data_IF_460014720012
#
_entry.id   IF_460014720012
#
_cell.length_a   1.000
_cell.length_b   1.000
_cell.length_c   1.000
_cell.angle_alpha   90.00
_cell.angle_beta   90.00
_cell.angle_gamma   90.00
#
_symmetry.space_group_name_H-M   'P 1'
#
loop_
_entity.id
_entity.type
_entity.pdbx_description
1 polymer ?
#
# COMPACT_ATOMS: atom_id res chain seq x y z
N UNK A 1 61.26 55.19 44.54
CA UNK A 1 60.68 55.93 43.89
C UNK A 1 59.64 54.75 43.04
N UNK A 2 59.33 53.80 44.04
CA UNK A 2 58.72 52.30 43.32
C UNK A 2 57.25 52.30 42.76
N UNK A 3 56.85 52.29 41.61
CA UNK A 3 55.46 52.67 41.04
C UNK A 3 55.10 51.03 41.01
N UNK A 4 53.68 50.88 41.87
CA UNK A 4 53.13 49.42 41.90
C UNK A 4 51.85 49.67 40.59
N UNK A 5 52.39 48.75 40.12
CA UNK A 5 50.87 48.58 38.69
C UNK A 5 49.65 47.53 39.05
N UNK A 6 48.79 48.47 39.65
CA UNK A 6 47.32 47.67 39.73
C UNK A 6 46.68 46.56 38.77
N UNK A 7 46.39 45.40 38.98
CA UNK A 7 46.30 44.39 37.71
C UNK A 7 44.59 44.87 37.06
N UNK A 8 44.04 44.51 35.97
CA UNK A 8 43.17 44.93 35.40
C UNK A 8 41.95 44.13 35.84
N UNK A 9 40.83 44.66 36.48
CA UNK A 9 39.46 44.08 36.96
C UNK A 9 38.85 43.52 35.20
N UNK A 10 38.11 42.35 35.53
CA UNK A 10 37.75 41.83 34.37
C UNK A 10 35.92 42.26 34.96
N UNK A 11 35.69 42.83 34.05
CA UNK A 11 34.37 43.11 34.01
C UNK A 11 33.33 41.73 34.10
N UNK A 12 32.13 42.03 34.36
CA UNK A 12 31.74 41.12 35.47
C UNK A 12 30.21 40.83 33.44
N UNK A 13 30.34 41.53 32.63
CA UNK A 13 29.77 41.34 31.69
C UNK A 13 30.13 40.54 30.53
N UNK A 14 31.23 39.94 30.34
CA UNK A 14 32.02 39.16 29.64
C UNK A 14 31.68 37.47 29.52
N UNK A 15 30.91 37.18 31.27
CA UNK A 15 30.88 36.10 31.82
C UNK A 15 29.30 35.29 30.97
N UNK A 16 28.85 36.37 30.19
CA UNK A 16 27.45 35.98 29.91
C UNK A 16 27.02 35.60 28.67
N UNK A 17 28.12 35.60 27.73
CA UNK A 17 27.93 34.98 26.90
C UNK A 17 28.24 33.66 25.68
N UNK A 18 29.14 32.87 27.14
CA UNK A 18 29.53 32.03 26.58
C UNK A 18 28.82 30.11 27.04
N UNK A 19 27.93 30.54 27.52
CA UNK A 19 26.61 29.38 27.75
C UNK A 19 25.40 29.39 26.92
N UNK A 20 25.37 30.36 25.60
CA UNK A 20 23.95 30.07 24.66
C UNK A 20 23.71 29.09 23.54
N UNK A 21 25.25 27.93 23.79
CA UNK A 21 25.36 26.74 22.40
C UNK A 21 25.25 25.93 22.25
N UNK A 22 24.94 25.33 23.67
CA UNK A 22 24.88 23.96 23.65
C UNK A 22 23.77 23.10 23.84
N UNK A 23 22.39 24.04 23.97
CA UNK A 23 20.97 23.28 24.71
C UNK A 23 20.16 23.08 23.54
N UNK A 24 20.65 23.58 21.91
CA UNK A 24 20.00 23.48 20.89
C UNK A 24 19.92 22.29 19.91
N UNK A 25 20.85 21.42 19.85
CA UNK A 25 21.51 20.43 19.51
C UNK A 25 20.72 19.00 19.53
N UNK A 26 20.10 19.03 20.69
CA UNK A 26 19.94 17.66 21.43
C UNK A 26 18.11 17.40 21.26
N UNK A 27 17.41 18.60 21.07
CA UNK A 27 16.07 18.90 21.38
C UNK A 27 15.53 18.13 19.53
N UNK A 28 16.18 18.18 18.40
CA UNK A 28 16.02 18.07 17.32
C UNK A 28 16.10 16.35 17.21
N UNK A 29 17.19 15.67 17.80
CA UNK A 29 17.60 14.54 17.57
C UNK A 29 16.19 13.55 17.94
N UNK A 30 15.34 13.98 19.40
CA UNK A 30 14.55 13.12 20.12
C UNK A 30 13.34 12.91 19.13
N UNK A 31 13.03 14.52 18.44
CA UNK A 31 11.85 14.53 18.04
C UNK A 31 11.83 13.59 16.43
N UNK A 32 12.71 13.21 15.62
CA UNK A 32 13.22 12.26 14.46
C UNK A 32 12.90 10.88 15.06
N UNK A 33 13.36 10.45 16.24
CA UNK A 33 12.94 8.92 16.61
C UNK A 33 11.56 8.74 17.01
N UNK A 34 10.33 9.50 17.13
CA UNK A 34 9.58 9.15 17.76
C UNK A 34 8.38 9.10 16.18
N UNK A 35 8.67 9.61 15.76
CA UNK A 35 8.23 9.27 14.06
C UNK A 35 8.68 8.31 13.23
N UNK A 36 9.72 7.49 13.91
CA UNK A 36 10.48 6.36 13.45
C UNK A 36 10.45 4.85 13.99
N UNK A 37 9.12 4.58 14.38
CA UNK A 37 8.48 3.90 15.25
C UNK A 37 7.07 3.03 15.08
N UNK A 38 6.47 3.17 13.73
CA UNK A 38 5.65 2.07 13.32
C UNK A 38 5.74 1.54 11.39
N UNK A 39 6.85 1.77 11.17
CA UNK A 39 7.74 1.86 9.57
C UNK A 39 6.67 0.72 8.64
N UNK A 40 6.45 -0.18 9.71
CA UNK A 40 6.07 -1.57 8.88
C UNK A 40 4.70 -1.92 8.88
N UNK A 41 3.69 -0.95 9.27
CA UNK A 41 2.21 -1.00 8.41
C UNK A 41 2.37 -0.85 7.07
N UNK A 42 1.43 -1.92 6.69
CA UNK A 42 0.69 -1.83 5.54
C UNK A 42 -1.14 -1.85 5.49
N UNK A 43 -1.08 -0.70 4.72
CA UNK A 43 -2.64 -0.57 4.78
C UNK A 43 -3.19 0.14 3.30
N UNK A 44 -4.45 -0.66 3.45
CA UNK A 44 -5.14 -0.39 1.60
C UNK A 44 -6.74 0.32 1.94
N UNK A 45 -7.02 0.62 0.87
CA UNK A 45 -8.61 1.10 0.77
C UNK A 45 -8.57 1.00 -0.65
N UNK A 46 -10.05 -0.16 0.02
CA UNK A 46 -10.23 -1.33 -1.32
C UNK A 46 -11.85 -0.51 -1.36
N UNK A 47 -12.05 0.30 -2.33
CA UNK A 47 -13.77 0.51 -3.00
C UNK A 47 -14.46 -0.10 -3.71
N UNK A 48 -15.28 -0.84 -3.73
CA UNK A 48 -15.97 -1.94 -4.88
C UNK A 48 -17.00 -0.93 -5.30
N UNK A 49 -16.72 -1.33 -6.72
CA UNK A 49 -17.57 -0.42 -7.80
C UNK A 49 -18.94 -1.07 -8.31
N UNK A 50 -19.27 -2.08 -7.61
CA UNK A 50 -21.00 -2.59 -7.53
C UNK A 50 -21.14 -2.55 -6.55
N UNK A 51 -20.49 -1.79 -5.79
CA UNK A 51 -21.40 -1.92 -3.87
C UNK A 51 -21.01 -0.48 -3.33
N UNK A 52 -21.90 0.14 -2.22
CA UNK A 52 -21.23 1.33 -1.68
C UNK A 52 -20.38 1.04 -0.85
N UNK A 53 -19.61 -0.27 -0.75
CA UNK A 53 -18.71 -0.73 0.29
C UNK A 53 -17.12 -0.27 -0.08
N UNK A 54 -16.81 0.73 0.98
CA UNK A 54 -15.01 0.78 1.15
C UNK A 54 -14.96 0.18 2.46
N UNK A 55 -13.38 -0.31 2.48
CA UNK A 55 -12.82 -0.61 3.11
C UNK A 55 -11.58 -0.09 3.18
N UNK A 56 -11.30 0.31 4.18
CA UNK A 56 -10.08 1.18 4.85
C UNK A 56 -9.24 0.57 6.34
N UNK A 57 -8.21 -0.27 5.78
CA UNK A 57 -7.83 -0.53 6.75
C UNK A 57 -6.00 -1.01 6.82
N UNK A 58 -5.47 -1.24 7.72
CA UNK A 58 -3.85 -1.92 8.04
C UNK A 58 -4.35 -3.57 8.36
N UNK A 59 -3.56 -4.13 7.28
CA UNK A 59 -3.91 -5.66 6.77
C UNK A 59 -2.68 -6.44 7.52
N UNK A 60 -1.83 -5.73 7.49
CA UNK A 60 -0.17 -6.01 7.69
C UNK A 60 0.18 -5.47 8.78
N UNK A 61 1.29 -5.88 10.22
CA UNK A 61 2.03 -5.19 10.86
C UNK A 61 3.24 -5.76 11.93
N UNK A 62 4.33 -5.00 11.91
CA UNK A 62 5.27 -5.89 12.18
C UNK A 62 5.84 -7.24 11.80
N UNK A 63 5.91 -7.13 10.20
CA UNK A 63 5.68 -8.48 9.78
C UNK A 63 4.40 -9.40 9.18
N UNK A 64 3.60 -9.32 10.51
CA UNK A 64 2.30 -10.33 10.65
C UNK A 64 1.64 -9.76 9.84
N UNK A 65 0.18 -10.82 9.01
CA UNK A 65 -0.87 -10.51 8.93
C UNK A 65 -2.00 -10.44 10.03
N UNK A 66 -2.69 -9.45 9.57
CA UNK A 66 -3.96 -9.31 10.49
C UNK A 66 -4.87 -10.05 10.64
N UNK A 67 -5.17 -11.75 11.03
CA UNK A 67 -6.54 -12.26 10.88
C UNK A 67 -7.81 -11.32 10.81
N UNK A 68 -8.23 -10.60 11.76
CA UNK A 68 -9.22 -10.08 11.66
C UNK A 68 -9.60 -9.22 9.97
N UNK A 69 -8.03 -8.42 9.50
CA UNK A 69 -8.43 -7.68 8.59
C UNK A 69 -8.59 -8.89 7.45
N UNK A 70 -7.90 -9.98 7.39
CA UNK A 70 -8.07 -10.50 6.49
C UNK A 70 -9.90 -11.04 6.36
N UNK A 71 -10.45 -11.44 7.21
CA UNK A 71 -11.66 -11.98 7.29
C UNK A 71 -13.03 -10.30 6.54
N UNK A 72 -12.34 -8.89 7.04
CA UNK A 72 -12.84 -8.15 5.99
C UNK A 72 -12.53 -7.96 4.73
N UNK A 73 -11.41 -8.35 4.49
CA UNK A 73 -11.31 -8.17 2.90
C UNK A 73 -11.76 -9.20 2.25
N UNK A 74 -12.58 -10.52 2.76
CA UNK A 74 -12.43 -11.72 2.33
C UNK A 74 -14.15 -11.21 2.00
N UNK A 75 -14.61 -10.73 3.13
CA UNK A 75 -16.14 -9.74 2.65
C UNK A 75 -16.26 -8.84 1.50
N UNK A 76 -15.10 -7.85 2.05
CA UNK A 76 -14.77 -6.84 0.98
C UNK A 76 -14.94 -7.25 -0.73
N UNK A 77 -14.10 -8.75 -0.65
CA UNK A 77 -13.55 -8.91 -1.73
C UNK A 77 -14.69 -10.20 -2.34
N UNK A 78 -15.87 -10.48 -1.55
CA UNK A 78 -16.81 -11.62 -2.25
C UNK A 78 -17.07 -11.54 -3.26
N UNK A 79 -17.54 -12.60 -3.95
CA UNK A 79 -18.55 -12.48 -5.01
C UNK A 79 -19.80 -11.57 -5.07
N UNK A 80 -19.92 -10.58 -5.49
CA UNK A 80 -21.00 -9.10 -5.29
C UNK A 80 -22.36 -9.94 -5.99
N UNK A 81 -22.35 -11.21 -6.96
CA UNK A 81 -23.37 -11.72 -7.27
C UNK A 81 -24.30 -12.30 -6.75
N UNK A 82 -23.52 -13.61 -5.98
CA UNK A 82 -23.59 -14.55 -5.48
C UNK A 82 -23.87 -14.41 -3.91
N UNK A 83 -22.71 -13.17 -3.28
CA UNK A 83 -22.50 -13.26 -2.16
C UNK A 83 -21.19 -13.93 -1.27
N UNK A 84 -21.22 -14.81 -2.45
CA UNK A 84 -20.14 -16.09 -2.11
C UNK A 84 -18.53 -15.72 -1.43
N UNK A 85 -18.25 -15.79 -0.34
CA UNK A 85 -16.77 -15.45 0.47
C UNK A 85 -15.53 -16.47 0.05
N UNK A 86 -14.72 -16.21 -0.03
CA UNK A 86 -13.28 -17.36 -0.19
C UNK A 86 -12.51 -16.65 -0.09
N UNK A 87 -11.17 -17.38 1.28
CA UNK A 87 -10.23 -16.65 1.38
C UNK A 87 -9.28 -16.28 0.81
N UNK A 88 -8.81 -14.92 0.71
CA UNK A 88 -8.40 -14.05 -0.26
C UNK A 88 -6.82 -14.51 0.26
N UNK A 89 -5.78 -15.04 -0.88
CA UNK A 89 -3.79 -14.74 -0.70
C UNK A 89 -3.78 -13.66 -0.14
N UNK A 90 -3.33 -13.41 0.96
CA UNK A 90 -2.51 -12.03 1.45
C UNK A 90 -1.76 -11.67 0.99
N UNK A 91 -1.00 -12.26 -0.07
CA UNK A 91 0.12 -12.09 -0.94
C UNK A 91 -0.47 -10.83 -2.09
N UNK A 92 -1.63 -11.09 -2.30
CA UNK A 92 -2.27 -10.09 -3.21
C UNK A 92 -2.56 -8.85 -2.99
N UNK A 93 -2.17 -8.44 -1.37
CA UNK A 93 -3.10 -7.49 -0.85
C UNK A 93 -1.46 -6.95 -1.01
N UNK A 94 -0.34 -7.44 -0.54
CA UNK A 94 1.49 -6.90 -0.64
C UNK A 94 1.49 -6.80 -1.83
N UNK A 95 0.88 -7.32 -2.95
CA UNK A 95 0.81 -7.08 -4.74
C UNK A 95 0.65 -5.51 -4.76
N UNK A 96 -0.28 -5.43 -4.39
CA UNK A 96 -1.58 -4.27 -4.18
C UNK A 96 -0.37 -2.93 -3.50
N UNK A 97 -0.45 -3.42 -2.31
CA UNK A 97 0.40 -2.11 -2.05
C UNK A 97 1.97 -2.13 -2.07
N UNK A 98 2.42 -2.66 -2.92
CA UNK A 98 3.68 -2.85 -3.35
C UNK A 98 3.67 -1.81 -4.92
N UNK A 99 2.55 -2.31 -5.23
CA UNK A 99 2.59 -1.58 -6.96
C UNK A 99 1.98 0.24 -6.76
N UNK A 100 1.39 0.37 -5.79
CA UNK A 100 0.76 1.75 -5.52
C UNK A 100 2.12 2.73 -4.68
N UNK A 101 3.07 1.70 -3.98
CA UNK A 101 4.40 2.31 -3.46
C UNK A 101 5.27 2.63 -4.40
N UNK A 102 5.18 1.63 -5.88
CA UNK A 102 6.07 1.76 -6.97
C UNK A 102 5.61 2.68 -7.45
N UNK A 103 4.78 2.97 -8.19
CA UNK A 103 3.50 4.14 -8.30
C UNK A 103 3.65 6.09 -7.75
N UNK A 104 4.23 5.80 -6.20
CA UNK A 104 4.98 7.01 -5.62
C UNK A 104 3.30 7.46 -4.89
N UNK A 105 2.17 6.57 -4.86
CA UNK A 105 0.66 7.17 -4.58
C UNK A 105 0.18 6.19 -3.27
N UNK A 106 -1.05 6.54 -2.56
CA UNK A 106 -1.74 6.03 -1.59
C UNK A 106 -2.29 4.94 -1.64
N UNK A 107 -2.08 3.37 -1.56
CA UNK A 107 -2.64 2.43 -2.18
C UNK A 107 -4.42 2.25 -2.19
N UNK A 108 -5.01 3.41 -2.85
CA UNK A 108 -6.40 3.34 -2.74
C UNK A 108 -6.93 2.85 -3.81
N UNK A 109 -7.58 1.67 -4.26
CA UNK A 109 -8.02 1.31 -5.01
C UNK A 109 -9.42 1.19 -5.45
N UNK A 110 -10.05 0.73 -6.55
CA UNK A 110 -11.43 0.63 -7.18
C UNK A 110 -11.18 -0.37 -7.56
N UNK A 111 -12.22 -1.58 -6.79
CA UNK A 111 -12.17 -3.11 -7.19
C UNK A 111 -13.61 -3.47 -8.33
N UNK A 112 -12.75 -3.68 -9.53
CA UNK A 112 -13.87 -4.11 -10.42
C UNK A 112 -14.47 -5.46 -10.26
N UNK A 113 -13.47 -6.56 -9.52
CA UNK A 113 -13.67 -7.93 -9.29
C UNK A 113 -12.27 -8.11 -8.15
N UNK A 114 -13.35 -8.92 -7.40
CA UNK A 114 -12.35 -10.21 -6.41
C UNK A 114 -12.62 -11.70 -6.79
N UNK A 115 -12.84 -12.10 -5.27
CA UNK A 115 -13.19 -13.85 -5.74
C UNK A 115 -14.95 -13.84 -6.55
N UNK A 116 -14.32 -15.00 -7.06
CA UNK A 116 -15.63 -15.09 -8.26
C UNK A 116 -16.01 -16.50 -7.87
N UNK A 117 -16.99 -16.55 -7.35
CA UNK A 117 -17.84 -18.22 -7.48
C UNK A 117 -17.46 -18.86 -8.80
N UNK A 118 -17.12 -20.19 -8.86
CA UNK A 118 -17.75 -20.80 -10.07
C UNK A 118 -19.07 -20.83 -10.97
N UNK A 119 -20.01 -20.21 -10.06
CA UNK A 119 -21.40 -20.38 -10.87
C UNK A 119 -21.35 -19.24 -11.80
N UNK A 120 -20.60 -17.97 -10.76
CA UNK A 120 -20.14 -16.29 -11.79
C UNK A 120 -18.90 -16.94 -12.82
N UNK A 121 -18.26 -17.71 -12.65
CA UNK A 121 -16.81 -17.67 -13.53
C UNK A 121 -17.52 -18.53 -14.81
N UNK A 122 -18.56 -19.38 -14.67
CA UNK A 122 -19.39 -20.17 -15.56
C UNK A 122 -20.04 -19.46 -16.94
N UNK A 123 -20.87 -18.52 -16.00
CA UNK A 123 -21.71 -17.88 -16.83
C UNK A 123 -20.60 -16.42 -17.45
N UNK A 124 -19.70 -16.12 -16.79
CA UNK A 124 -18.63 -14.69 -17.85
C UNK A 124 -18.14 -15.69 -18.71
N UNK A 125 -17.78 -16.98 -18.17
CA UNK A 125 -16.74 -17.58 -19.68
C UNK A 125 -17.88 -18.01 -20.97
N UNK A 126 -19.16 -18.13 -20.32
CA UNK A 126 -20.10 -18.35 -21.87
C UNK A 126 -20.52 -16.99 -22.31
N UNK A 127 -20.31 -15.68 -21.78
CA UNK A 127 -20.79 -14.49 -22.61
C UNK A 127 -19.66 -13.99 -23.32
N UNK A 128 -18.46 -14.11 -22.38
CA UNK A 128 -16.44 -13.75 -23.24
C UNK A 128 -15.83 -14.61 -24.08
N UNK A 129 -15.31 -14.32 -24.65
CA UNK A 129 -13.70 -15.27 -25.00
C UNK A 129 -12.57 -14.66 -24.41
N UNK A 130 -13.40 -13.98 -23.21
CA UNK A 130 -11.95 -13.63 -22.61
C UNK A 130 -11.86 -14.09 -20.83
N UNK A 131 -12.78 -14.80 -20.74
CA UNK A 131 -12.34 -15.43 -19.21
C UNK A 131 -12.44 -16.66 -19.29
N UNK A 132 -11.12 -17.29 -18.65
CA UNK A 132 -10.80 -18.51 -17.95
C UNK A 132 -11.38 -18.98 -17.66
N UNK A 133 -11.53 -20.39 -18.34
CA UNK A 133 -12.83 -21.76 -17.24
C UNK A 133 -12.05 -22.20 -15.89
N UNK A 134 -10.60 -21.93 -15.82
CA UNK A 134 -9.52 -22.33 -14.75
C UNK A 134 -9.05 -20.45 -14.10
N UNK A 135 -10.18 -20.12 -13.65
CA UNK A 135 -9.79 -18.38 -13.11
C UNK A 135 -8.89 -18.39 -11.68
N UNK A 136 -7.61 -17.85 -11.29
CA UNK A 136 -7.57 -17.62 -10.24
C UNK A 136 -8.51 -16.74 -9.36
N UNK A 137 -9.27 -16.04 -9.76
CA UNK A 137 -10.22 -15.21 -8.92
C UNK A 137 -11.31 -16.38 -8.45
N UNK A 138 -11.47 -17.38 -9.18
CA UNK A 138 -12.35 -18.79 -8.04
C UNK A 138 -11.22 -19.25 -7.00
N UNK A 139 -9.95 -18.69 -6.74
CA UNK A 139 -9.49 -19.30 -5.63
C UNK A 139 -8.83 -18.35 -4.54
N UNK A 140 -9.37 -16.73 -5.21
CA UNK A 140 -9.01 -15.94 -4.12
C UNK A 140 -7.88 -15.76 -4.26
N UNK A 141 -6.59 -15.61 -5.86
CA UNK A 141 -5.85 -15.65 -5.41
C UNK A 141 -5.40 -14.08 -6.91
N UNK A 142 -6.75 -13.51 -7.11
CA UNK A 142 -6.69 -12.70 -8.39
C UNK A 142 -7.73 -11.36 -7.95
N UNK A 143 -7.04 -10.49 -8.51
CA UNK A 143 -7.77 -8.99 -8.51
C UNK A 143 -8.13 -8.04 -9.59
N UNK A 144 -9.29 -7.52 -10.34
CA UNK A 144 -8.96 -6.77 -11.34
C UNK A 144 -9.13 -5.40 -10.86
N UNK A 145 -8.82 -4.47 -11.05
CA UNK A 145 -8.37 -2.98 -10.39
C UNK A 145 -8.81 -1.99 -11.02
N UNK A 146 -8.55 -0.26 -10.55
CA UNK A 146 -7.70 0.56 -11.03
C UNK A 146 -6.78 1.14 -9.67
N UNK A 147 -5.93 1.79 -9.51
CA UNK A 147 -5.50 2.62 -8.81
C UNK A 147 -5.96 4.06 -8.61
N UNK A 148 -5.78 4.46 -7.61
CA UNK A 148 -6.38 6.04 -7.55
C UNK A 148 -5.21 6.88 -8.19
N UNK A 149 -5.42 8.02 -9.30
CA UNK A 149 -4.23 9.06 -9.80
C UNK A 149 -3.18 7.90 -10.39
N UNK A 150 -3.38 6.99 -11.18
CA UNK A 150 -2.73 6.62 -12.17
C UNK A 150 -3.54 5.85 -13.09
N UNK A 151 -3.21 6.25 -14.35
CA UNK A 151 -3.25 5.34 -15.31
C UNK A 151 -3.53 4.07 -15.38
N UNK A 152 -4.29 3.28 -15.91
CA UNK A 152 -4.29 1.13 -15.93
C UNK A 152 -2.79 1.07 -16.89
N UNK A 153 -2.42 1.95 -17.80
CA UNK A 153 -1.09 1.80 -18.12
C UNK A 153 -0.04 1.51 -17.52
N UNK A 154 -0.08 2.80 -16.47
CA UNK A 154 1.07 2.99 -15.40
C UNK A 154 1.13 2.05 -14.72
N UNK A 155 0.29 1.55 -13.98
CA UNK A 155 -0.04 0.58 -13.38
C UNK A 155 0.11 -0.77 -14.02
N UNK A 156 -0.44 -1.16 -14.87
CA UNK A 156 0.29 -2.81 -15.44
C UNK A 156 1.55 -2.26 -15.13
N UNK A 157 2.22 -1.51 -16.31
CA UNK A 157 3.77 -0.88 -16.17
C UNK A 157 4.54 -1.47 -15.15
N UNK A 158 3.94 -0.63 -13.56
CA UNK A 158 4.78 -0.72 -12.38
C UNK A 158 4.68 -2.37 -12.03
N UNK A 159 3.26 -3.35 -12.22
CA UNK A 159 3.16 -4.69 -11.77
C UNK A 159 4.39 -5.60 -12.23
N UNK A 160 4.13 -5.15 -13.91
CA UNK A 160 5.22 -5.97 -14.55
C UNK A 160 6.88 -5.73 -14.50
N UNK A 161 7.07 -4.39 -13.88
CA UNK A 161 8.33 -4.23 -13.27
C UNK A 161 8.60 -5.35 -11.92
N UNK A 162 7.74 -5.83 -11.19
CA UNK A 162 7.58 -6.49 -10.18
C UNK A 162 8.14 -7.96 -10.28
N UNK A 163 7.54 -8.53 -11.64
CA UNK A 163 8.22 -9.85 -11.67
C UNK A 163 7.04 -10.73 -10.92
N UNK A 164 6.13 -10.47 -10.33
CA UNK A 164 5.33 -11.00 -9.58
C UNK A 164 4.27 -11.88 -10.86
N UNK A 165 3.36 -13.24 -10.15
CA UNK A 165 1.63 -13.27 -10.84
C UNK A 165 2.14 -13.37 -12.21
N UNK A 166 0.54 -12.69 -12.55
CA UNK A 166 0.02 -12.40 -13.60
C UNK A 166 -0.62 -10.78 -13.72
N UNK A 167 -0.17 -10.21 -15.17
CA UNK A 167 -0.15 -9.25 -15.16
C UNK A 167 -1.66 -8.99 -16.40
N UNK A 168 -2.25 -9.06 -16.60
CA UNK A 168 -3.29 -8.59 -17.70
C UNK A 168 -3.82 -7.16 -17.76
N UNK A 169 -3.30 -6.19 -18.47
CA UNK A 169 -3.47 -5.19 -19.33
C UNK A 169 -5.00 -4.81 -19.90
N UNK A 170 -6.60 -4.72 -19.53
CA UNK A 170 -7.49 -4.47 -20.14
C UNK A 170 -8.28 -3.29 -20.80
N UNK A 171 -7.11 -2.56 -21.69
CA UNK A 171 -7.29 -1.06 -22.29
C UNK A 171 -8.58 -0.54 -22.36
N UNK A 172 -9.43 -1.53 -23.10
CA UNK A 172 -11.19 -0.78 -23.21
C UNK A 172 -12.09 -0.93 -22.55
N UNK A 173 -11.47 -1.76 -21.14
CA UNK A 173 -12.13 -1.65 -20.04
C UNK A 173 -11.34 -0.98 -19.34
N UNK A 174 -10.42 -0.31 -19.13
CA UNK A 174 -9.89 0.34 -18.22
C UNK A 174 -9.65 -0.27 -16.86
N UNK A 175 -8.86 -1.18 -16.54
CA UNK A 175 -8.62 -2.20 -15.46
C UNK A 175 -7.31 -2.73 -15.48
N UNK A 176 -6.54 -3.25 -15.03
CA UNK A 176 -5.42 -4.03 -14.63
C UNK A 176 -6.11 -5.03 -13.76
N UNK A 177 -5.80 -6.73 -13.92
CA UNK A 177 -5.38 -7.74 -13.27
C UNK A 177 -4.41 -8.07 -12.82
N UNK A 178 -4.24 -8.70 -11.46
CA UNK A 178 -3.17 -8.90 -11.00
C UNK A 178 -3.40 -10.62 -10.37
N UNK A 179 -2.33 -11.02 -10.56
CA UNK A 179 -2.72 -12.24 -9.37
C UNK A 179 -1.38 -13.10 -8.84
N UNK A 180 -1.54 -13.75 -7.90
CA UNK A 180 -0.10 -14.51 -7.41
C UNK A 180 0.14 -15.87 -8.18
N UNK A 181 -0.19 -15.79 -9.59
CA UNK A 181 0.50 -17.05 -9.86
C UNK A 181 1.56 -16.93 -10.21
N UNK A 182 1.85 -17.73 -11.70
CA UNK A 182 3.45 -18.04 -12.20
C UNK A 182 3.12 -16.23 -12.95
N UNK A 183 4.44 -15.87 -12.75
CA UNK A 183 4.87 -14.77 -13.95
C UNK A 183 4.33 -14.88 -15.11
N UNK A 184 3.10 -13.73 -15.91
CA UNK A 184 3.12 -13.71 -17.09
C UNK A 184 2.42 -12.81 -16.99
N UNK A 185 2.04 -11.90 -18.50
CA UNK A 185 1.14 -11.24 -18.97
C UNK A 185 0.35 -11.46 -20.10
N UNK A 186 -0.33 -10.30 -20.52
CA UNK A 186 -1.58 -10.10 -21.43
C UNK A 186 -2.01 -9.01 -21.64
N UNK A 187 -2.34 -8.64 -23.00
CA UNK A 187 -3.39 -7.68 -23.10
C UNK A 187 -4.87 -8.16 -23.78
N UNK A 188 -5.87 -7.21 -23.13
CA UNK A 188 -7.52 -8.23 -23.34
C UNK A 188 -8.13 -6.20 -23.88
#
# INVERSE_FOLDING_TARGET
MTLRSRPPTLSRRRLLQAGGALAGATALGLAARVYAGDSDERRLTLKNLHTPEVLDLVYRRGGQYLPEALARVELQLRDYRTGDRHPIDPQLLDTLYEVAQRAGVDPVFSVISGYRSPQTNAMLHERSNGVASHSLHMEGRAIDVRLARVGCADLAAKALEMKRGGVGYYRQSDFVHLDTGRFRTWRG
#
